data_IF_899841048669
#
_entry.id   IF_899841048669
#
_cell.length_a   1.000
_cell.length_b   1.000
_cell.length_c   1.000
_cell.angle_alpha   90.00
_cell.angle_beta   90.00
_cell.angle_gamma   90.00
#
_symmetry.space_group_name_H-M   'P 1'
#
loop_
_entity.id
_entity.type
_entity.pdbx_description
1 polymer ?
#
# COMPACT_ATOMS: atom_id res chain seq x y z
N UNK A 1 16.99 -10.59 -6.26
CA UNK A 1 15.83 -11.06 -5.65
C UNK A 1 15.19 -9.75 -4.73
N UNK A 2 14.58 -8.84 -5.69
CA UNK A 2 13.95 -7.55 -5.04
C UNK A 2 12.81 -8.04 -4.10
N UNK A 3 12.92 -7.46 -2.81
CA UNK A 3 12.00 -7.62 -1.38
C UNK A 3 10.73 -7.53 -2.15
N UNK A 4 9.82 -8.18 -1.92
CA UNK A 4 8.24 -7.82 -2.02
C UNK A 4 7.52 -7.81 -0.95
N UNK A 5 6.02 -7.01 -0.45
CA UNK A 5 5.15 -7.41 0.11
C UNK A 5 4.28 -6.76 -0.55
N UNK A 6 2.82 -7.34 0.19
CA UNK A 6 1.61 -6.99 -0.78
C UNK A 6 1.31 -5.64 0.55
N UNK A 7 0.49 -5.00 -0.22
CA UNK A 7 -0.48 -3.50 0.13
C UNK A 7 -2.18 -3.49 0.07
N UNK A 8 -2.48 -3.98 0.94
CA UNK A 8 -3.95 -3.63 1.31
C UNK A 8 -4.73 -2.79 1.19
N UNK A 9 -4.90 -1.77 0.40
CA UNK A 9 -5.30 -0.49 -0.04
C UNK A 9 -6.56 0.07 0.18
N UNK A 10 -7.70 0.97 0.46
CA UNK A 10 -8.80 1.33 0.76
C UNK A 10 -8.59 2.88 0.24
N UNK A 11 -9.79 2.77 -0.92
CA UNK A 11 -10.01 4.70 -1.28
C UNK A 11 -11.29 4.99 -0.12
N UNK A 12 -11.29 4.79 0.92
CA UNK A 12 -12.25 4.97 2.15
C UNK A 12 -11.77 4.93 3.32
N UNK A 13 -10.51 4.64 3.22
CA UNK A 13 -9.40 4.78 4.36
C UNK A 13 -8.59 5.88 4.77
N UNK A 14 -8.88 6.56 5.33
CA UNK A 14 -8.17 7.85 5.28
C UNK A 14 -6.63 7.71 5.90
N UNK A 15 -6.03 6.68 6.75
CA UNK A 15 -5.10 5.94 6.53
C UNK A 15 -4.06 5.79 5.39
N UNK A 16 -4.55 4.94 4.52
CA UNK A 16 -4.31 4.66 3.28
C UNK A 16 -3.77 5.86 2.66
N UNK A 17 -4.58 6.67 2.41
CA UNK A 17 -3.97 7.85 1.70
C UNK A 17 -3.04 8.49 2.55
N UNK A 18 -2.88 8.89 4.26
CA UNK A 18 -1.86 8.89 4.54
C UNK A 18 -0.29 8.39 4.60
N UNK A 19 -0.52 7.15 4.21
CA UNK A 19 0.81 6.25 3.97
C UNK A 19 1.35 6.24 2.63
N UNK A 20 0.32 6.69 1.65
CA UNK A 20 0.65 6.24 0.02
C UNK A 20 2.12 7.07 -0.09
N UNK A 21 2.37 8.06 0.32
CA UNK A 21 3.62 9.00 0.11
C UNK A 21 4.38 8.31 0.67
N UNK A 22 4.55 7.86 1.93
CA UNK A 22 5.44 7.22 2.90
C UNK A 22 6.07 5.88 1.76
N UNK A 23 4.92 5.13 1.40
CA UNK A 23 5.36 3.84 0.42
C UNK A 23 5.88 3.83 -1.13
N UNK A 24 5.48 5.03 -1.57
CA UNK A 24 5.87 5.37 -2.87
C UNK A 24 7.91 5.97 -3.11
N UNK A 25 7.88 6.30 -1.76
CA UNK A 25 9.55 6.67 -1.45
C UNK A 25 9.84 5.58 -0.58
N UNK A 26 9.09 4.53 -0.39
CA UNK A 26 10.12 2.98 0.04
C UNK A 26 10.43 2.71 -1.03
N UNK A 27 9.74 2.48 -2.04
CA UNK A 27 9.60 1.63 -3.40
C UNK A 27 10.86 2.40 -4.27
N UNK A 28 10.93 3.95 -4.24
CA UNK A 28 11.93 4.44 -4.79
C UNK A 28 13.39 4.29 -4.24
N UNK A 29 13.68 4.62 -2.68
CA UNK A 29 14.83 4.55 -1.93
C UNK A 29 15.30 2.87 -2.10
N UNK A 30 14.34 1.89 -1.96
CA UNK A 30 14.73 0.98 -1.57
C UNK A 30 14.89 0.05 -2.76
N UNK A 31 15.67 -0.86 -2.98
CA UNK A 31 14.93 -2.43 -3.82
C UNK A 31 14.11 -3.47 -3.55
N UNK A 32 12.92 -2.68 -3.69
CA UNK A 32 11.73 -3.71 -2.84
C UNK A 32 10.27 -3.65 -3.91
N UNK A 33 9.54 -4.36 -3.79
CA UNK A 33 8.60 -4.20 -4.93
C UNK A 33 6.88 -4.07 -4.13
N UNK A 34 6.31 -3.29 -4.37
CA UNK A 34 4.85 -3.18 -3.40
C UNK A 34 3.76 -3.81 -4.70
N UNK A 35 3.46 -5.28 -4.08
CA UNK A 35 2.33 -5.41 -4.83
C UNK A 35 1.12 -5.05 -4.09
N UNK A 36 0.19 -4.17 -5.07
CA UNK A 36 -0.94 -3.39 -4.44
C UNK A 36 -2.38 -4.23 -4.92
N UNK A 37 -3.04 -4.26 -3.91
CA UNK A 37 -3.92 -4.82 -3.47
C UNK A 37 -5.58 -3.99 -3.09
N UNK A 38 -6.48 -3.30 -3.69
CA UNK A 38 -7.29 -2.76 -3.30
C UNK A 38 -7.90 -3.52 -2.84
N UNK A 39 -8.89 -3.18 -1.69
CA UNK A 39 -9.47 -3.98 -0.91
C UNK A 39 -10.40 -2.49 -0.36
N UNK A 40 -12.68 -3.43 -0.38
CA UNK A 40 -13.22 -2.67 0.78
C UNK A 40 -13.18 -2.84 2.05
N UNK A 41 -13.68 -1.65 2.89
CA UNK A 41 -13.47 -1.77 4.11
C UNK A 41 -14.40 -3.00 5.19
N UNK A 42 -13.90 -3.95 5.77
CA UNK A 42 -15.03 -4.70 6.41
C UNK A 42 -15.68 -4.43 6.86
N UNK A 43 -16.37 -3.23 7.14
CA UNK A 43 -17.86 -2.31 7.64
C UNK A 43 -18.46 -2.52 6.44
N UNK A 44 -17.95 -2.59 5.25
CA UNK A 44 -19.29 -2.99 3.87
C UNK A 44 -19.39 -4.73 3.93
N UNK A 45 -18.98 -5.36 4.70
CA UNK A 45 -19.09 -6.72 4.59
C UNK A 45 -20.92 -7.47 5.71
#
# INVERSE_FOLDING_TARGET
>A
MSLSFDLYWSFRSPYSYLATGRIVKLVEEFDVECIVRPVYPIAIR
#
